data_IF_420068955624
#
_entry.id   IF_420068955624
#
_cell.length_a   1.000
_cell.length_b   1.000
_cell.length_c   1.000
_cell.angle_alpha   90.00
_cell.angle_beta   90.00
_cell.angle_gamma   90.00
#
_symmetry.space_group_name_H-M   'P 1'
#
loop_
_entity.id
_entity.type
_entity.pdbx_description
1 polymer ?
#
# COMPACT_ATOMS: atom_id res chain seq x y z
N UNK A 1 -20.24 -31.18 8.57
CA UNK A 1 -19.09 -29.91 8.06
C UNK A 1 -20.14 -28.35 8.64
N UNK A 2 -19.65 -27.63 9.17
CA UNK A 2 -19.94 -26.48 9.18
C UNK A 2 -19.58 -25.87 7.98
N UNK A 3 -20.81 -25.08 7.74
CA UNK A 3 -20.53 -23.66 6.61
C UNK A 3 -19.87 -22.55 6.41
N UNK A 4 -18.51 -22.10 5.66
CA UNK A 4 -17.72 -21.19 6.06
C UNK A 4 -17.74 -20.64 4.42
N UNK A 5 -17.59 -19.61 4.55
CA UNK A 5 -17.39 -18.94 3.49
C UNK A 5 -16.07 -17.89 3.27
N UNK A 6 -14.83 -17.81 2.11
CA UNK A 6 -13.86 -17.02 1.85
C UNK A 6 -14.01 -16.66 0.83
N UNK A 7 -13.95 -14.85 1.04
CA UNK A 7 -13.34 -14.01 0.19
C UNK A 7 -12.24 -13.75 0.02
N UNK A 8 -11.90 -13.48 -1.17
CA UNK A 8 -10.23 -12.74 -1.61
C UNK A 8 -10.75 -11.80 -2.09
N UNK A 9 -10.36 -10.94 -2.38
CA UNK A 9 -9.96 -9.47 -2.72
C UNK A 9 -9.35 -9.50 -3.72
N UNK A 10 -9.75 -9.32 -5.29
CA UNK A 10 -9.26 -9.02 -6.78
C UNK A 10 -8.62 -10.51 -6.96
N UNK A 11 -7.24 -10.45 -7.39
CA UNK A 11 -6.65 -11.49 -7.87
C UNK A 11 -5.06 -12.01 -7.37
N UNK A 12 -5.05 -13.22 -7.45
CA UNK A 12 -4.07 -13.95 -6.88
C UNK A 12 -3.31 -14.39 -8.01
N UNK A 13 -1.91 -14.01 -7.87
CA UNK A 13 -0.96 -14.87 -9.06
C UNK A 13 0.21 -15.06 -8.33
N UNK A 14 0.25 -16.59 -8.41
CA UNK A 14 1.35 -17.38 -7.92
C UNK A 14 2.08 -18.05 -8.74
N UNK A 15 3.45 -18.01 -8.68
CA UNK A 15 4.44 -18.95 -9.55
C UNK A 15 5.79 -18.16 -9.20
N UNK A 16 6.56 -19.52 -10.09
CA UNK A 16 8.01 -18.97 -9.64
C UNK A 16 7.91 -17.65 -11.25
N UNK A 17 8.65 -16.48 -10.82
CA UNK A 17 9.17 -15.55 -11.79
C UNK A 17 7.93 -14.33 -12.12
N UNK A 18 7.11 -14.75 -11.41
CA UNK A 18 5.63 -13.99 -11.20
C UNK A 18 5.93 -12.46 -11.29
N UNK A 19 6.76 -12.46 -9.92
CA UNK A 19 6.46 -10.89 -9.46
C UNK A 19 7.30 -10.16 -10.60
N UNK A 20 8.01 -10.42 -11.72
CA UNK A 20 8.34 -9.66 -13.07
C UNK A 20 7.19 -9.42 -13.34
N UNK A 21 6.16 -9.77 -13.35
CA UNK A 21 4.98 -8.80 -14.08
C UNK A 21 4.66 -7.86 -13.12
N UNK A 22 4.86 -7.60 -11.85
CA UNK A 22 4.26 -6.48 -11.01
C UNK A 22 4.19 -5.29 -11.84
N UNK A 23 5.25 -4.42 -12.35
CA UNK A 23 5.78 -2.95 -12.91
C UNK A 23 4.64 -2.81 -13.93
N UNK A 24 4.06 -4.03 -14.81
CA UNK A 24 3.39 -3.85 -15.83
C UNK A 24 1.76 -3.51 -15.16
N UNK A 25 1.70 -4.48 -14.50
CA UNK A 25 -0.03 -4.70 -13.53
C UNK A 25 0.19 -3.37 -12.69
N UNK A 26 0.56 -2.96 -11.99
CA UNK A 26 0.68 -1.68 -10.58
C UNK A 26 0.89 -0.58 -11.65
N UNK A 27 1.26 -0.05 -12.95
CA UNK A 27 1.66 0.79 -13.92
C UNK A 27 0.02 1.20 -14.50
N UNK A 28 -0.46 -0.04 -14.40
CA UNK A 28 -1.83 0.20 -15.21
C UNK A 28 -2.99 0.97 -13.86
N UNK A 29 -2.54 1.01 -12.76
CA UNK A 29 -3.59 1.44 -12.03
C UNK A 29 -3.15 3.12 -11.58
N UNK A 30 -2.46 3.39 -12.27
CA UNK A 30 -2.34 4.97 -12.57
C UNK A 30 -0.75 5.31 -12.59
N UNK A 31 -0.14 6.74 -12.85
CA UNK A 31 1.30 7.42 -12.55
C UNK A 31 1.68 7.57 -11.25
N UNK A 32 0.84 7.98 -10.41
CA UNK A 32 1.48 8.20 -8.87
C UNK A 32 0.99 7.17 -8.04
N UNK A 33 2.12 7.09 -7.59
CA UNK A 33 2.18 5.73 -6.08
C UNK A 33 3.13 5.78 -4.97
N UNK A 34 2.45 5.13 -4.33
CA UNK A 34 3.42 4.96 -3.12
C UNK A 34 3.84 2.90 -2.90
N UNK A 35 5.21 2.92 -3.14
CA UNK A 35 5.72 1.68 -2.57
C UNK A 35 5.92 1.31 -1.29
N UNK A 36 5.11 0.79 -0.49
CA UNK A 36 6.10 0.36 1.29
C UNK A 36 6.90 -0.81 0.59
N UNK A 37 8.22 -0.85 1.55
CA UNK A 37 9.12 -1.81 1.80
C UNK A 37 9.72 -2.07 3.13
N UNK A 38 10.04 -2.96 2.99
CA UNK A 38 10.60 -3.19 4.37
C UNK A 38 12.13 -2.34 4.59
N UNK A 39 12.97 -2.91 6.04
CA UNK A 39 14.27 -2.29 6.32
C UNK A 39 14.71 -2.13 5.02
N UNK A 40 15.36 -3.14 4.31
CA UNK A 40 16.14 -2.62 3.27
C UNK A 40 15.83 -2.47 2.11
N UNK A 41 15.46 -0.86 1.81
CA UNK A 41 15.28 -0.73 0.44
C UNK A 41 15.83 -1.05 -1.11
N UNK A 42 16.76 -2.06 -1.36
CA UNK A 42 17.98 -2.37 -1.90
C UNK A 42 16.92 -3.88 -2.11
N UNK A 43 16.44 -4.29 -1.67
CA UNK A 43 15.31 -5.38 -2.19
C UNK A 43 14.13 -5.08 -2.58
N UNK A 44 13.74 -3.76 -2.92
CA UNK A 44 12.48 -2.87 -3.84
C UNK A 44 12.91 -1.80 -4.64
N UNK A 45 14.09 -1.98 -4.99
CA UNK A 45 14.92 -1.10 -5.69
C UNK A 45 14.49 -2.05 -7.38
N UNK A 46 14.39 -3.07 -7.90
CA UNK A 46 13.88 -3.30 -8.93
C UNK A 46 12.58 -3.17 -9.61
N UNK A 47 11.84 -3.11 -8.10
CA UNK A 47 10.13 -2.60 -8.80
C UNK A 47 10.08 -0.83 -8.59
N UNK A 48 10.96 -0.62 -7.72
CA UNK A 48 10.93 1.06 -8.09
C UNK A 48 11.34 1.35 -9.63
N UNK A 49 12.46 0.65 -9.83
CA UNK A 49 13.28 1.50 -11.34
C UNK A 49 12.60 0.65 -12.54
N UNK A 50 11.50 -0.36 -11.96
CA UNK A 50 10.63 -1.06 -13.33
C UNK A 50 9.36 0.06 -13.42
N UNK A 51 8.96 0.31 -12.30
CA UNK A 51 8.12 1.46 -12.24
C UNK A 51 7.87 2.83 -12.83
N UNK A 52 9.23 3.08 -12.42
CA UNK A 52 9.84 4.45 -13.18
C UNK A 52 10.33 4.91 -14.51
N UNK A 53 10.52 3.11 -14.85
CA UNK A 53 10.97 3.16 -16.54
C UNK A 53 9.30 3.13 -17.25
N UNK A 54 8.43 3.32 -16.36
CA UNK A 54 7.15 3.11 -17.57
C UNK A 54 6.56 4.85 -16.67
N UNK A 55 7.58 5.32 -16.91
CA UNK A 55 7.39 6.94 -16.10
C UNK A 55 6.10 7.01 -14.99
N UNK A 56 5.90 6.25 -13.93
CA UNK A 56 6.06 6.08 -12.40
C UNK A 56 6.09 6.90 -11.73
N UNK A 57 5.58 8.38 -11.47
CA UNK A 57 6.29 9.00 -9.68
C UNK A 57 6.14 8.01 -8.66
N UNK A 58 7.05 7.40 -8.68
CA UNK A 58 7.19 6.42 -6.80
C UNK A 58 7.88 7.27 -5.83
N UNK A 59 6.75 7.08 -4.90
CA UNK A 59 7.44 7.41 -3.06
C UNK A 59 7.20 6.14 -3.05
N UNK A 60 8.63 5.92 -2.60
CA UNK A 60 9.39 4.67 -1.63
C UNK A 60 9.20 4.91 0.01
N UNK A 61 8.58 4.10 0.75
CA UNK A 61 8.15 3.96 2.20
C UNK A 61 9.13 3.20 2.98
N UNK A 62 9.71 3.40 3.33
CA UNK A 62 10.32 2.14 4.60
C UNK A 62 9.41 1.70 5.58
N UNK A 63 9.38 0.55 5.99
CA UNK A 63 8.52 0.30 7.06
C UNK A 63 9.52 -1.02 7.60
N UNK A 64 10.29 -1.21 8.47
CA UNK A 64 11.41 -1.80 9.12
C UNK A 64 10.62 -2.38 9.91
N UNK A 65 9.87 -2.10 10.98
CA UNK A 65 8.96 -2.59 11.62
C UNK A 65 7.49 -2.54 12.10
N UNK A 66 7.02 -2.77 12.84
CA UNK A 66 5.45 -2.43 13.45
C UNK A 66 5.22 -0.80 12.58
N UNK A 67 3.88 -0.43 12.21
CA UNK A 67 3.83 1.06 11.59
C UNK A 67 3.34 1.05 13.08
N UNK A 68 3.80 2.75 12.97
CA UNK A 68 3.76 3.95 14.22
C UNK A 68 2.80 4.75 13.59
N UNK A 69 2.20 5.20 14.83
CA UNK A 69 1.00 6.59 14.05
C UNK A 69 2.11 7.90 13.20
N UNK A 70 3.08 8.13 13.76
CA UNK A 70 4.30 9.47 13.37
C UNK A 70 4.77 8.52 12.29
N UNK A 71 4.62 7.48 11.89
CA UNK A 71 5.52 6.86 10.42
C UNK A 71 4.56 6.99 9.22
N UNK A 72 2.97 6.22 9.82
CA UNK A 72 1.69 6.39 9.23
C UNK A 72 1.09 8.10 8.58
N UNK A 73 1.38 8.51 9.37
CA UNK A 73 0.75 10.28 9.32
C UNK A 73 2.22 10.57 8.10
N UNK A 74 3.17 10.89 9.05
CA UNK A 74 4.06 11.34 7.55
C UNK A 74 4.32 10.76 5.71
N UNK A 75 3.78 9.51 6.28
CA UNK A 75 3.92 8.98 4.50
C UNK A 75 2.71 8.99 4.37
N UNK A 76 1.42 9.07 4.65
CA UNK A 76 -0.11 9.73 4.20
C UNK A 76 0.22 11.17 4.08
N UNK A 77 0.79 12.11 4.39
CA UNK A 77 0.92 13.68 4.06
C UNK A 77 1.66 13.47 2.81
N UNK A 78 2.78 13.22 2.66
CA UNK A 78 3.46 12.90 1.11
C UNK A 78 2.80 11.95 0.50
N UNK A 79 1.82 11.29 0.48
CA UNK A 79 1.19 10.30 -0.59
C UNK A 79 0.12 11.22 -1.07
N UNK A 80 -0.19 11.92 0.13
CA UNK A 80 -1.71 12.63 -0.61
C UNK A 80 -1.31 14.01 -1.22
N UNK A 81 -0.53 14.74 -0.77
CA UNK A 81 0.11 15.70 -1.75
C UNK A 81 0.92 14.82 -3.13
N UNK A 82 1.28 14.04 -2.96
CA UNK A 82 1.56 13.52 -4.63
C UNK A 82 0.46 13.43 -5.35
N UNK A 83 -1.06 12.95 -4.91
CA UNK A 83 -1.82 12.70 -5.57
C UNK A 83 -1.25 11.34 -6.13
N UNK A 84 -1.91 10.58 -4.37
CA UNK A 84 -1.12 8.70 -5.20
C UNK A 84 -2.49 8.70 -5.33
N UNK A 85 -2.51 7.53 -6.92
CA UNK A 85 -3.67 6.82 -7.63
C UNK A 85 -3.66 5.34 -7.08
N UNK A 86 -2.53 4.73 -6.16
CA UNK A 86 -2.24 3.11 -5.92
C UNK A 86 -1.47 3.23 -5.01
N UNK A 87 -1.28 1.80 -3.75
CA UNK A 87 -0.26 1.44 -3.04
C UNK A 87 0.27 0.43 -3.48
N UNK A 88 1.19 -0.25 -3.17
CA UNK A 88 2.36 -1.40 -3.11
C UNK A 88 2.77 -1.50 -2.35
N UNK A 89 2.20 -2.67 -1.61
CA UNK A 89 3.24 -3.20 -0.11
C UNK A 89 4.30 -4.24 -0.62
N UNK A 90 5.66 -4.53 -0.74
CA UNK A 90 6.97 -5.19 -1.10
C UNK A 90 7.11 -5.68 0.19
N UNK A 91 7.03 -6.88 1.14
CA UNK A 91 7.62 -7.32 2.38
C UNK A 91 6.83 -7.92 3.51
N UNK A 92 7.12 -7.87 4.33
CA UNK A 92 6.50 -8.65 5.00
C UNK A 92 5.66 -8.49 5.88
N UNK A 93 5.03 -8.38 6.99
CA UNK A 93 3.58 -7.99 7.70
C UNK A 93 3.55 -6.70 8.33
N UNK A 94 5.01 -5.95 8.47
CA UNK A 94 5.04 -4.28 8.61
C UNK A 94 4.72 -3.53 7.40
N UNK A 95 5.38 -3.87 6.40
CA UNK A 95 5.13 -3.18 5.14
C UNK A 95 3.64 -3.51 4.58
N UNK A 96 3.43 -4.69 4.45
CA UNK A 96 1.74 -4.99 4.11
C UNK A 96 0.97 -4.47 4.98
N UNK A 97 0.91 -4.00 6.43
CA UNK A 97 0.21 -3.37 7.29
C UNK A 97 -0.13 -1.73 6.73
N UNK A 98 1.12 -1.60 6.99
CA UNK A 98 1.56 0.10 6.55
C UNK A 98 0.87 0.45 5.02
N UNK A 99 0.86 -0.57 4.13
CA UNK A 99 1.04 -0.48 2.78
C UNK A 99 -1.31 -0.22 3.14
N UNK A 100 -2.14 -1.53 3.32
CA UNK A 100 -3.03 -1.17 4.26
C UNK A 100 -3.68 0.23 4.45
N UNK A 101 -2.94 0.53 5.55
CA UNK A 101 -3.31 1.77 6.28
C UNK A 101 -3.28 2.87 5.03
N UNK A 102 -2.16 2.68 4.70
CA UNK A 102 -2.33 4.26 3.29
C UNK A 102 -2.95 3.92 2.53
N UNK A 103 -3.40 2.65 1.81
CA UNK A 103 -4.43 2.44 0.94
C UNK A 103 -5.91 3.21 1.27
N UNK A 104 -5.88 2.59 2.51
CA UNK A 104 -7.26 2.90 2.94
C UNK A 104 -7.67 4.45 3.18
N UNK A 105 -6.32 5.00 4.17
CA UNK A 105 -6.75 6.68 4.60
C UNK A 105 -6.35 7.39 3.51
N UNK A 106 -6.26 7.20 2.35
CA UNK A 106 -5.57 8.15 0.94
C UNK A 106 -6.49 8.61 0.70
N UNK A 107 -7.82 7.97 0.43
CA UNK A 107 -8.77 8.54 -0.38
C UNK A 107 -9.77 9.17 1.57
N UNK A 108 -9.74 8.65 2.26
CA UNK A 108 -10.52 9.30 3.49
C UNK A 108 -10.49 10.71 3.42
N UNK A 109 -11.26 11.34 4.00
CA UNK A 109 -11.50 12.69 4.53
C UNK A 109 -10.64 12.46 5.79
N UNK A 110 -10.63 14.04 6.17
CA UNK A 110 -9.53 14.06 7.79
C UNK A 110 -8.63 13.34 7.72
N UNK A 111 -8.66 13.05 9.26
CA UNK A 111 -6.84 12.59 9.89
C UNK A 111 -7.22 11.28 10.07
N UNK A 112 -5.77 10.60 10.71
CA UNK A 112 -6.25 8.90 11.18
C UNK A 112 -6.62 8.80 12.30
N UNK A 113 -6.42 9.42 13.20
CA UNK A 113 -7.80 9.64 14.06
C UNK A 113 -8.87 9.85 14.54
N UNK A 114 -9.67 10.52 13.09
CA UNK A 114 -10.91 9.98 12.51
C UNK A 114 -11.42 8.48 11.81
N UNK A 115 -10.71 7.40 12.06
CA UNK A 115 -10.94 6.06 11.24
C UNK A 115 -10.35 5.18 12.29
N UNK A 116 -9.68 5.24 13.11
CA UNK A 116 -9.30 4.40 14.63
C UNK A 116 -10.44 3.87 15.46
N UNK A 117 -10.64 2.73 15.51
CA UNK A 117 -11.86 2.49 16.85
C UNK A 117 -11.64 2.56 17.59
N UNK A 118 -11.08 2.34 18.88
CA UNK A 118 -10.60 2.31 19.67
C UNK A 118 -10.28 4.08 20.42
N UNK A 119 -9.58 4.31 19.93
CA UNK A 119 -8.21 5.52 20.25
C UNK A 119 -8.99 6.85 19.61
N UNK A 120 -9.87 6.53 18.75
CA UNK A 120 -10.17 7.60 17.52
C UNK A 120 -11.59 7.46 17.68
N UNK A 121 -12.03 7.90 16.87
CA UNK A 121 -13.62 8.35 16.06
C UNK A 121 -14.30 7.43 14.91
N UNK A 122 -13.53 6.33 14.63
CA UNK A 122 -13.99 5.38 14.10
C UNK A 122 -15.43 4.98 13.26
N UNK A 123 -14.72 6.51 12.54
CA UNK A 123 -15.56 7.02 11.24
C UNK A 123 -15.33 5.64 9.97
N UNK A 124 -16.35 5.57 8.89
CA UNK A 124 -15.93 4.55 8.24
C UNK A 124 -15.33 4.31 7.06
N UNK A 125 -14.11 3.52 6.58
CA UNK A 125 -13.32 4.14 5.75
C UNK A 125 -14.25 3.53 4.16
N UNK A 126 -14.24 4.19 3.03
CA UNK A 126 -14.26 4.32 2.03
C UNK A 126 -13.07 3.10 1.11
N UNK A 127 -12.77 2.11 1.71
CA UNK A 127 -12.05 1.09 1.00
C UNK A 127 -12.08 0.95 -0.51
N UNK A 128 -11.00 1.55 -1.02
CA UNK A 128 -10.89 1.76 -2.83
C UNK A 128 -9.71 0.09 -2.61
N UNK A 129 -9.58 -0.96 -1.97
CA UNK A 129 -8.62 -1.71 -1.49
C UNK A 129 -8.70 -2.38 -3.10
N UNK A 130 -8.33 -2.44 -3.97
CA UNK A 130 -7.56 -3.46 -4.77
C UNK A 130 -5.79 -3.87 -4.10
N UNK A 131 -5.91 -5.28 -3.39
CA UNK A 131 -5.12 -5.97 -3.14
C UNK A 131 -4.77 -6.92 -4.18
#
# INVERSE_FOLDING_TARGET
MTPFGFSLPGRVIFGRGEAGRAPGLIGALGDRGVLVHGADASRAAWLVDGLRAQGAAVLAVSCGAEPSLPMLRGALDRARSQGADWVCGLGGGSALDMAKALAALIPAPGGIMDHLEVVGRGLPLRCLLYT
#
